data_IF_168327896548
#
_entry.id   IF_168327896548
#
_cell.length_a   1.000
_cell.length_b   1.000
_cell.length_c   1.000
_cell.angle_alpha   90.00
_cell.angle_beta   90.00
_cell.angle_gamma   90.00
#
_symmetry.space_group_name_H-M   'P 1'
#
loop_
_entity.id
_entity.type
_entity.pdbx_description
1 polymer ?
#
# COMPACT_ATOMS: atom_id res chain seq x y z
N UNK A 1 5.88 11.95 -17.03
CA UNK A 1 6.28 11.92 -15.66
C UNK A 1 5.03 11.93 -14.84
N UNK A 2 4.66 12.89 -14.77
CA UNK A 2 3.58 13.27 -13.79
C UNK A 2 2.34 12.21 -14.40
N UNK A 3 1.67 12.27 -15.36
CA UNK A 3 0.69 10.56 -15.25
C UNK A 3 0.95 9.40 -14.89
N UNK A 4 1.77 9.29 -14.77
CA UNK A 4 2.65 7.87 -13.74
C UNK A 4 2.01 8.08 -12.65
N UNK A 5 2.67 9.59 -12.06
CA UNK A 5 2.02 9.66 -10.67
C UNK A 5 0.64 9.96 -10.41
N UNK A 6 0.03 10.48 -11.17
CA UNK A 6 -1.32 10.96 -11.04
C UNK A 6 -1.95 9.39 -10.87
N UNK A 7 -1.69 7.89 -11.72
CA UNK A 7 -2.16 7.06 -11.91
C UNK A 7 -2.02 6.30 -10.26
N UNK A 8 -0.57 6.10 -9.97
CA UNK A 8 0.15 5.75 -8.92
C UNK A 8 -0.77 6.39 -7.33
N UNK A 9 -0.96 7.53 -7.61
CA UNK A 9 -1.80 7.99 -5.77
C UNK A 9 -3.24 7.45 -6.07
N UNK A 10 -4.00 7.70 -7.49
CA UNK A 10 -5.72 7.03 -7.31
C UNK A 10 -5.13 5.48 -7.40
N UNK A 11 -4.89 4.67 -7.37
CA UNK A 11 -4.67 3.36 -7.54
C UNK A 11 -5.09 3.13 -6.12
N UNK A 12 -5.81 1.84 -6.04
CA UNK A 12 -6.36 0.94 -4.52
C UNK A 12 -6.18 -0.42 -4.58
N UNK A 13 -5.39 -0.98 -3.71
CA UNK A 13 -4.51 -1.88 -3.26
C UNK A 13 -5.43 -3.26 -2.42
N UNK A 14 -4.85 -4.19 -2.82
CA UNK A 14 -5.74 -5.21 -1.54
C UNK A 14 -5.20 -5.18 0.30
N UNK A 15 -5.61 -4.80 0.98
CA UNK A 15 -4.93 -4.32 2.26
C UNK A 15 -5.16 -6.00 2.54
N UNK A 16 -3.67 -6.26 2.75
CA UNK A 16 -3.00 -7.49 3.48
C UNK A 16 -4.28 -7.74 5.06
N UNK A 17 -4.31 -6.99 5.70
CA UNK A 17 -5.04 -7.02 6.94
C UNK A 17 -6.32 -7.38 7.26
N UNK A 18 -6.65 -6.83 6.23
CA UNK A 18 -8.35 -7.31 5.97
C UNK A 18 -9.28 -7.90 4.69
N UNK A 19 -7.79 -8.02 3.69
CA UNK A 19 -8.64 -8.46 2.38
C UNK A 19 -9.02 -7.81 1.33
N UNK A 20 -9.83 -6.62 1.69
CA UNK A 20 -10.52 -5.52 0.85
C UNK A 20 -9.52 -4.35 -0.27
N UNK A 21 -10.06 -4.47 -0.84
CA UNK A 21 -9.29 -3.65 -2.22
C UNK A 21 -9.66 -2.30 -1.78
N UNK A 22 -9.28 -1.37 -0.64
CA UNK A 22 -9.93 -0.66 -0.06
C UNK A 22 -8.30 0.42 0.60
N UNK A 23 -7.61 0.09 -0.01
CA UNK A 23 -5.93 0.32 0.72
C UNK A 23 -5.58 1.54 -0.53
N UNK A 24 -5.41 3.06 0.33
CA UNK A 24 -4.87 3.86 -0.72
C UNK A 24 -4.04 4.86 -0.22
N UNK A 25 -3.29 5.73 -1.31
CA UNK A 25 -2.17 6.42 -0.47
C UNK A 25 -2.91 7.67 0.06
N UNK A 26 -2.38 7.63 1.31
CA UNK A 26 -2.14 9.34 1.95
C UNK A 26 -1.14 10.44 2.03
N UNK A 27 -0.44 9.68 2.23
CA UNK A 27 0.73 10.20 1.86
C UNK A 27 2.13 9.93 1.49
N UNK A 28 3.36 10.45 0.91
CA UNK A 28 4.39 9.59 0.38
C UNK A 28 4.88 8.57 1.42
N UNK A 29 5.03 7.19 1.11
CA UNK A 29 5.18 6.47 1.33
C UNK A 29 4.01 5.76 2.82
N UNK A 30 2.83 6.61 2.81
CA UNK A 30 2.21 6.27 3.97
C UNK A 30 0.66 5.74 3.16
N UNK A 31 0.17 4.70 3.66
CA UNK A 31 -1.34 3.89 2.93
C UNK A 31 -2.01 3.52 3.85
N UNK A 32 -3.37 4.15 3.77
CA UNK A 32 -4.52 3.97 4.41
C UNK A 32 -5.45 2.81 3.94
N UNK A 33 -6.20 1.93 4.89
CA UNK A 33 -6.89 1.28 4.28
C UNK A 33 -8.36 1.93 4.64
N UNK A 34 -9.23 1.99 4.26
CA UNK A 34 -11.17 2.51 4.58
C UNK A 34 -11.97 1.96 4.94
N UNK A 35 -11.70 0.62 5.17
CA UNK A 35 -12.46 -0.31 5.69
C UNK A 35 -12.00 -0.79 7.13
N UNK A 36 -10.42 -1.64 7.05
CA UNK A 36 -10.16 -1.57 8.70
C UNK A 36 -9.55 -0.40 9.10
N UNK A 37 -9.47 0.45 8.90
CA UNK A 37 -8.87 1.58 9.11
C UNK A 37 -6.94 1.85 9.60
N UNK A 38 -6.33 0.73 9.35
CA UNK A 38 -4.92 0.39 9.15
C UNK A 38 -4.52 1.30 8.82
N UNK A 39 -3.27 2.09 8.85
CA UNK A 39 -2.53 2.86 8.03
C UNK A 39 -0.95 2.62 7.93
N UNK A 40 -0.20 1.99 7.14
CA UNK A 40 0.79 1.20 7.12
C UNK A 40 2.15 1.97 6.35
N UNK A 41 3.65 2.22 6.35
CA UNK A 41 4.45 2.40 5.46
C UNK A 41 4.53 1.46 4.73
N UNK A 42 4.22 2.21 3.28
CA UNK A 42 4.99 1.11 2.26
C UNK A 42 5.56 2.31 1.43
N UNK A 43 5.67 1.87 -0.05
CA UNK A 43 6.48 2.73 -1.16
C UNK A 43 6.11 3.94 -1.16
N UNK A 44 6.49 5.05 -1.88
CA UNK A 44 6.53 6.05 -1.75
C UNK A 44 5.47 6.25 -2.84
N UNK A 45 5.31 5.35 -4.11
CA UNK A 45 4.73 5.56 -5.43
C UNK A 45 3.34 3.91 -5.23
N UNK A 46 4.21 2.98 -4.77
CA UNK A 46 3.11 1.82 -4.72
C UNK A 46 2.82 1.24 -3.86
N UNK A 47 1.99 0.91 -3.12
CA UNK A 47 1.63 0.45 -1.90
C UNK A 47 2.27 -0.61 -1.13
N UNK A 48 3.11 -1.91 -2.38
CA UNK A 48 3.95 -3.06 -1.73
C UNK A 48 5.35 -2.28 -2.76
N UNK A 49 6.35 -2.62 -2.15
CA UNK A 49 7.78 -2.74 -2.18
C UNK A 49 8.22 -4.24 -2.27
N UNK A 50 9.18 -4.81 -3.11
CA UNK A 50 9.97 -6.10 -2.98
C UNK A 50 9.94 -6.16 -1.60
N UNK A 51 11.20 -5.27 -0.93
CA UNK A 51 11.50 -5.67 0.32
C UNK A 51 10.08 -5.70 1.03
N UNK A 52 9.24 -4.88 1.48
CA UNK A 52 8.41 -5.03 2.21
C UNK A 52 7.05 -6.65 2.13
N UNK A 53 7.20 -7.13 0.60
CA UNK A 53 6.74 -8.32 0.94
C UNK A 53 7.79 -9.17 1.17
N UNK A 54 8.97 -9.66 0.81
CA UNK A 54 9.92 -10.19 1.47
C UNK A 54 9.97 -10.03 2.78
N UNK A 55 9.87 -9.12 3.55
CA UNK A 55 9.25 -9.00 4.95
C UNK A 55 8.43 -9.54 5.57
N UNK A 56 7.43 -9.73 5.01
CA UNK A 56 5.89 -10.03 5.26
C UNK A 56 5.64 -11.72 5.49
N UNK A 57 6.42 -11.71 4.01
CA UNK A 57 6.89 -13.76 3.88
C UNK A 57 7.88 -14.05 5.30
N UNK A 58 9.03 -13.41 5.32
CA UNK A 58 10.03 -14.08 6.56
C UNK A 58 9.36 -13.97 7.54
N UNK A 59 8.05 -12.92 8.30
CA UNK A 59 7.15 -12.47 9.36
C UNK A 59 6.24 -13.76 9.60
N UNK A 60 5.96 -14.72 8.14
CA UNK A 60 4.97 -15.08 8.72
C UNK A 60 5.42 -16.97 8.36
N UNK A 61 6.73 -17.28 8.76
CA UNK A 61 7.61 -17.95 8.89
C UNK A 61 8.33 -18.08 10.32
#
# INVERSE_FOLDING_TARGET
MVKKIEISQHAKYTCFFCGKTKMKRKAVGFWHCGSCMKTVAGGAWTYNTTSAVISHLYSAS
#
